data_IF_142802584494
#
_entry.id   IF_142802584494
#
_cell.length_a   1.000
_cell.length_b   1.000
_cell.length_c   1.000
_cell.angle_alpha   90.00
_cell.angle_beta   90.00
_cell.angle_gamma   90.00
#
_symmetry.space_group_name_H-M   'P 1'
#
loop_
_entity.id
_entity.type
_entity.pdbx_description
1 polymer ?
#
# COMPACT_ATOMS: atom_id res chain seq x y z
N UNK A 1 -30.04 -22.60 4.11
CA UNK A 1 -29.30 -22.55 4.54
C UNK A 1 -27.84 -22.98 3.21
N UNK A 2 -28.13 -24.35 2.14
CA UNK A 2 -27.47 -24.46 1.46
C UNK A 2 -27.93 -23.53 0.46
N UNK A 3 -28.45 -23.43 0.04
CA UNK A 3 -29.01 -22.56 -1.17
C UNK A 3 -28.86 -21.37 -0.91
N UNK A 4 -28.79 -20.76 0.09
CA UNK A 4 -28.55 -19.19 0.59
C UNK A 4 -27.29 -18.82 0.09
N UNK A 5 -26.34 -19.91 1.06
CA UNK A 5 -24.89 -20.10 0.89
C UNK A 5 -24.43 -20.00 -0.38
N UNK A 6 -24.91 -20.88 -1.61
CA UNK A 6 -24.73 -20.67 -2.59
C UNK A 6 -25.32 -19.73 -3.56
N UNK A 7 -25.79 -18.80 -2.95
CA UNK A 7 -26.59 -17.45 -3.51
C UNK A 7 -25.22 -16.34 -3.07
N UNK A 8 -25.03 -16.85 -1.82
CA UNK A 8 -23.99 -15.50 -1.71
C UNK A 8 -22.37 -15.87 -2.05
N UNK A 9 -22.16 -17.10 -1.90
CA UNK A 9 -20.58 -17.32 -3.07
C UNK A 9 -20.63 -17.11 -4.18
N UNK A 10 -21.55 -17.30 -5.45
CA UNK A 10 -22.11 -16.77 -6.34
C UNK A 10 -22.06 -15.76 -6.96
N UNK A 11 -22.80 -14.95 -5.62
CA UNK A 11 -22.69 -13.29 -5.60
C UNK A 11 -21.21 -12.26 -5.65
N UNK A 12 -20.42 -13.17 -5.12
CA UNK A 12 -19.36 -12.28 -4.40
C UNK A 12 -18.14 -12.81 -5.29
N UNK A 13 -18.51 -14.27 -5.97
CA UNK A 13 -17.55 -14.63 -7.15
C UNK A 13 -18.07 -13.62 -8.26
N UNK A 14 -19.28 -13.41 -8.58
CA UNK A 14 -19.66 -12.46 -10.26
C UNK A 14 -18.64 -11.07 -9.56
N UNK A 15 -19.27 -10.45 -8.63
CA UNK A 15 -18.30 -9.17 -7.96
C UNK A 15 -16.88 -8.66 -7.78
N UNK A 16 -16.44 -10.06 -7.61
CA UNK A 16 -15.04 -10.25 -7.84
C UNK A 16 -14.43 -10.29 -8.80
N UNK A 17 -12.92 -9.49 -9.54
CA UNK A 17 -12.25 -9.63 -10.13
C UNK A 17 -10.87 -9.78 -9.79
N UNK A 18 -10.50 -11.30 -10.62
CA UNK A 18 -8.84 -11.23 -9.49
C UNK A 18 -7.41 -11.02 -11.10
N UNK A 19 -6.32 -10.67 -11.24
CA UNK A 19 -5.35 -11.16 -12.03
C UNK A 19 -4.49 -11.61 -11.26
N UNK A 20 -3.48 -12.27 -11.90
CA UNK A 20 -2.04 -12.63 -12.10
C UNK A 20 -1.26 -12.32 -12.58
N UNK A 21 0.24 -11.35 -12.29
CA UNK A 21 0.98 -10.62 -13.19
C UNK A 21 2.12 -10.79 -12.27
N UNK A 22 2.98 -11.38 -14.22
CA UNK A 22 4.51 -11.68 -13.88
C UNK A 22 5.19 -10.47 -14.78
N UNK A 23 6.14 -9.54 -13.85
CA UNK A 23 6.65 -8.65 -15.03
C UNK A 23 8.56 -9.19 -14.89
N UNK A 24 8.69 -9.67 -16.27
CA UNK A 24 10.05 -10.06 -15.86
C UNK A 24 10.76 -9.48 -16.32
N UNK A 25 10.90 -7.85 -16.73
CA UNK A 25 11.68 -7.41 -17.44
C UNK A 25 12.95 -7.21 -16.62
N UNK A 26 12.41 -7.00 -15.26
CA UNK A 26 13.46 -6.59 -13.91
C UNK A 26 12.66 -7.01 -12.46
N UNK A 27 13.73 -7.31 -11.36
CA UNK A 27 13.66 -7.88 -10.01
C UNK A 27 14.62 -7.02 -9.52
N UNK A 28 14.41 -7.60 -7.87
CA UNK A 28 15.15 -6.71 -7.29
C UNK A 28 16.50 -6.37 -7.22
N UNK A 29 17.47 -7.44 -8.27
CA UNK A 29 18.78 -7.21 -8.33
C UNK A 29 18.75 -5.67 -9.00
N UNK A 30 18.37 -5.71 -10.51
CA UNK A 30 18.12 -4.29 -10.54
C UNK A 30 17.87 -3.02 -9.98
N UNK A 31 16.35 -3.41 -9.29
CA UNK A 31 16.05 -1.79 -8.30
C UNK A 31 17.02 -1.70 -7.34
N UNK A 32 18.18 -2.61 -6.84
CA UNK A 32 18.76 -2.56 -6.29
C UNK A 32 20.06 -2.16 -6.26
N UNK A 33 20.75 -2.55 -7.46
CA UNK A 33 21.53 -1.72 -8.22
C UNK A 33 21.99 -0.61 -9.27
N UNK A 34 20.92 0.01 -10.14
CA UNK A 34 19.93 0.77 -10.91
C UNK A 34 19.51 1.87 -10.22
N UNK A 35 18.37 1.66 -9.35
CA UNK A 35 17.26 2.31 -9.12
C UNK A 35 17.81 2.98 -7.63
N UNK A 36 18.95 2.19 -6.61
CA UNK A 36 19.65 2.54 -5.58
C UNK A 36 18.57 2.52 -4.56
N UNK A 37 17.20 2.15 -4.79
CA UNK A 37 15.79 1.83 -3.57
C UNK A 37 15.34 0.78 -2.79
N UNK A 38 14.70 0.46 -1.83
CA UNK A 38 14.21 -0.42 -1.74
C UNK A 38 13.49 -1.18 -2.66
N UNK A 39 13.61 -2.27 -2.84
CA UNK A 39 12.62 -3.01 -3.48
C UNK A 39 10.94 -3.07 -3.59
N UNK A 40 11.02 -3.46 -1.96
CA UNK A 40 9.61 -2.72 -1.40
C UNK A 40 8.77 -1.80 -1.57
N UNK A 41 9.80 -0.35 -1.07
CA UNK A 41 8.99 0.40 -1.43
C UNK A 41 8.86 1.04 -3.33
N UNK A 42 9.85 0.39 -3.60
CA UNK A 42 9.85 0.79 -5.71
C UNK A 42 8.43 0.07 -5.98
N UNK A 43 8.06 -1.23 -5.36
CA UNK A 43 6.97 -1.97 -5.61
C UNK A 43 5.42 -0.97 -5.29
N UNK A 44 5.69 -0.64 -3.71
CA UNK A 44 4.36 0.66 -3.49
C UNK A 44 4.24 1.30 -4.10
N UNK A 45 5.31 2.46 -4.40
CA UNK A 45 5.25 3.26 -5.39
C UNK A 45 4.88 3.43 -7.07
N UNK A 46 5.16 2.27 -7.38
CA UNK A 46 4.37 1.67 -8.88
C UNK A 46 3.04 1.21 -8.28
N UNK A 47 2.37 0.90 -7.31
CA UNK A 47 1.00 0.77 -6.70
C UNK A 47 0.51 2.30 -6.88
N UNK A 48 0.52 3.18 -6.08
CA UNK A 48 0.47 4.00 -6.01
C UNK A 48 0.33 5.00 -6.84
N UNK A 49 1.35 5.19 -7.60
CA UNK A 49 1.34 6.04 -9.02
C UNK A 49 0.27 5.31 -10.12
N UNK A 50 0.19 3.90 -10.86
CA UNK A 50 -0.72 3.26 -11.00
C UNK A 50 -2.09 3.67 -10.23
N UNK A 51 -2.66 3.76 -9.31
CA UNK A 51 -3.56 3.81 -8.77
C UNK A 51 -4.26 5.27 -8.75
N UNK A 52 -2.89 6.61 -8.71
CA UNK A 52 -3.24 7.66 -9.02
C UNK A 52 -3.63 8.04 -10.28
N UNK A 53 -2.76 7.67 -11.32
CA UNK A 53 -3.25 7.49 -12.83
C UNK A 53 -4.82 7.44 -12.96
N UNK A 54 -4.78 6.46 -12.67
CA UNK A 54 -6.59 5.10 -12.64
C UNK A 54 -7.77 6.32 -12.24
N UNK A 55 -7.43 7.02 -10.91
CA UNK A 55 -8.52 7.61 -10.36
C UNK A 55 -8.82 8.79 -10.00
N UNK A 56 -7.23 9.29 -10.55
CA UNK A 56 -7.06 11.01 -10.42
C UNK A 56 -6.84 11.76 -8.63
N UNK A 57 -7.01 10.50 -7.85
CA UNK A 57 -6.61 10.68 -6.16
C UNK A 57 -6.17 9.80 -5.48
N UNK A 58 -5.46 9.85 -4.05
CA UNK A 58 -4.89 9.44 -3.67
C UNK A 58 -5.16 8.36 -2.78
N UNK A 59 -4.93 7.35 -3.13
CA UNK A 59 -5.50 6.16 -2.05
C UNK A 59 -4.86 5.87 -0.39
N UNK A 60 -5.92 5.85 0.51
CA UNK A 60 -5.63 5.66 2.22
C UNK A 60 -4.75 3.91 1.30
N UNK A 61 -3.54 3.50 1.86
CA UNK A 61 -2.97 2.56 1.84
C UNK A 61 -2.52 1.80 2.78
N UNK A 62 -3.00 0.57 3.02
CA UNK A 62 -2.64 -0.38 3.87
C UNK A 62 -1.53 -1.26 3.19
N UNK A 63 -0.70 -1.30 4.17
CA UNK A 63 0.58 -1.87 4.19
C UNK A 63 0.84 -3.00 5.32
N UNK A 64 1.40 -4.23 5.43
CA UNK A 64 1.18 -5.30 6.19
C UNK A 64 3.17 -4.85 6.91
N UNK A 65 3.12 -4.27 8.39
CA UNK A 65 4.47 -4.41 8.86
C UNK A 65 4.45 -5.47 9.58
N UNK A 66 5.54 -6.31 9.47
CA UNK A 66 5.26 -7.90 10.52
C UNK A 66 5.86 -7.02 12.47
N UNK A 67 4.83 -7.46 12.88
CA UNK A 67 5.71 -7.26 14.14
C UNK A 67 6.04 -8.47 14.99
N UNK A 68 6.62 -9.54 14.19
CA UNK A 68 7.13 -10.64 14.93
C UNK A 68 8.41 -11.03 15.87
N UNK A 69 9.05 -9.47 16.15
CA UNK A 69 10.35 -9.17 17.06
C UNK A 69 9.21 -8.94 18.49
N UNK A 70 8.21 -8.87 18.47
CA UNK A 70 7.65 -9.25 19.81
C UNK A 70 6.73 -10.65 20.32
N UNK A 71 6.38 -11.06 21.28
CA UNK A 71 5.86 -12.04 21.60
C UNK A 71 4.28 -12.00 21.21
N UNK A 72 3.89 -13.26 20.61
CA UNK A 72 2.87 -12.98 20.20
C UNK A 72 2.58 -11.64 18.92
N UNK A 73 3.59 -11.52 18.82
CA UNK A 73 3.59 -10.22 17.44
C UNK A 73 2.71 -10.96 16.51
N UNK A 74 1.89 -10.19 15.42
CA UNK A 74 0.90 -10.21 14.28
C UNK A 74 1.94 -9.33 13.39
N UNK A 75 0.61 -8.27 13.15
CA UNK A 75 0.62 -6.80 11.98
C UNK A 75 0.66 -5.82 12.96
N UNK A 76 0.86 -4.47 12.05
CA UNK A 76 1.08 -3.35 12.33
C UNK A 76 0.48 -2.68 10.65
N UNK A 77 0.21 -1.75 10.31
CA UNK A 77 0.37 -0.84 9.27
C UNK A 77 1.00 0.01 9.43
N UNK A 78 1.72 0.12 8.07
CA UNK A 78 3.01 1.51 7.64
C UNK A 78 2.68 2.28 6.94
N UNK A 79 1.44 2.46 6.98
CA UNK A 79 0.72 3.80 5.94
C UNK A 79 1.25 4.44 5.05
N UNK A 80 2.42 3.55 3.87
CA UNK A 80 3.01 4.07 2.82
C UNK A 80 2.49 5.00 2.00
N UNK A 81 1.35 6.02 1.94
CA UNK A 81 1.29 7.25 1.75
C UNK A 81 1.58 8.24 2.59
N UNK A 82 2.70 8.76 2.09
CA UNK A 82 3.07 9.90 2.88
C UNK A 82 3.48 10.98 2.49
N UNK A 83 3.83 12.35 3.03
CA UNK A 83 3.60 13.63 1.80
C UNK A 83 4.69 13.40 0.81
N UNK A 84 5.95 12.50 1.09
CA UNK A 84 7.26 12.31 0.01
C UNK A 84 6.84 11.44 -0.97
N UNK A 85 6.07 10.27 -0.52
CA UNK A 85 5.16 9.62 -1.42
C UNK A 85 4.49 10.30 -2.68
N UNK A 86 3.47 10.69 -2.29
CA UNK A 86 2.53 12.02 -2.54
C UNK A 86 3.45 13.01 -3.45
N UNK A 87 4.39 13.82 -3.01
CA UNK A 87 5.45 14.36 -3.88
C UNK A 87 6.06 14.02 -4.82
N UNK A 88 6.35 12.72 -4.86
CA UNK A 88 7.16 11.85 -5.94
C UNK A 88 5.99 11.39 -6.92
N UNK A 89 4.59 10.88 -6.46
CA UNK A 89 3.68 10.57 -7.29
C UNK A 89 3.22 12.13 -8.35
N UNK A 90 3.38 13.25 -7.74
CA UNK A 90 2.84 14.16 -8.45
C UNK A 90 3.94 15.18 -9.03
N UNK A 91 5.19 14.74 -9.07
CA UNK A 91 6.20 14.89 -9.89
C UNK A 91 6.38 13.91 -10.86
N UNK A 92 5.88 12.60 -11.07
CA UNK A 92 5.78 11.77 -12.05
C UNK A 92 4.81 12.08 -13.38
N UNK A 93 3.94 12.47 -12.26
CA UNK A 93 2.34 12.97 -13.10
C UNK A 93 2.41 14.96 -13.89
N UNK A 94 3.73 15.52 -13.66
CA UNK A 94 4.05 16.75 -13.87
C UNK A 94 4.91 16.81 -15.13
N UNK A 95 4.38 17.28 -16.47
CA UNK A 95 4.95 17.09 -17.44
C UNK A 95 6.16 18.46 -17.78
N UNK A 96 6.38 19.17 -16.62
CA UNK A 96 7.76 20.38 -16.53
C UNK A 96 8.35 19.84 -15.91
N UNK A 97 8.01 18.46 -14.63
CA UNK A 97 9.28 18.09 -13.69
C UNK A 97 10.62 16.97 -14.68
N UNK A 98 11.22 17.20 -14.51
CA UNK A 98 12.63 17.05 -15.16
C UNK A 98 13.01 15.75 -14.61
N UNK A 99 13.85 15.04 -15.28
CA UNK A 99 14.42 13.48 -14.78
C UNK A 99 14.89 13.30 -13.64
N UNK A 100 15.71 14.37 -13.13
CA UNK A 100 17.08 14.63 -11.70
C UNK A 100 15.58 14.80 -10.87
N UNK A 101 14.69 15.46 -10.85
CA UNK A 101 13.68 15.64 -9.48
C UNK A 101 12.77 14.60 -9.34
N UNK A 102 12.20 14.11 -10.50
CA UNK A 102 11.30 13.08 -10.10
C UNK A 102 12.19 12.08 -9.66
N UNK A 103 13.58 11.54 -9.53
CA UNK A 103 13.97 10.63 -9.30
C UNK A 103 14.91 10.52 -7.80
N UNK A 104 14.77 12.06 -7.79
CA UNK A 104 15.38 12.64 -6.28
C UNK A 104 14.00 12.92 -5.30
N UNK A 105 13.06 12.96 -5.43
CA UNK A 105 11.71 12.61 -5.00
C UNK A 105 11.14 11.15 -4.84
N UNK A 106 11.15 10.30 -5.68
CA UNK A 106 11.82 8.91 -5.40
C UNK A 106 12.47 8.10 -4.56
N UNK A 107 14.08 8.48 -4.86
CA UNK A 107 14.79 8.06 -3.25
C UNK A 107 14.07 8.95 -2.37
N UNK A 108 13.94 10.05 -1.63
CA UNK A 108 13.48 10.39 -0.60
C UNK A 108 12.09 9.82 -0.02
N UNK A 109 11.35 9.55 -1.13
CA UNK A 109 10.38 8.89 -0.66
C UNK A 109 10.54 7.36 -0.44
N UNK A 110 11.56 6.58 -1.01
CA UNK A 110 11.34 5.43 -0.60
C UNK A 110 12.53 5.29 0.95
N UNK A 111 13.18 6.46 1.40
CA UNK A 111 13.96 6.66 2.84
C UNK A 111 12.84 6.34 3.36
N UNK A 112 11.83 7.63 3.57
CA UNK A 112 10.31 7.85 4.31
C UNK A 112 9.90 6.19 4.97
N UNK A 113 9.94 6.10 3.09
CA UNK A 113 9.36 4.74 3.41
C UNK A 113 9.49 2.97 3.93
N UNK A 114 10.69 3.47 4.16
CA UNK A 114 11.33 2.22 4.88
C UNK A 114 11.86 2.96 6.35
N UNK A 115 12.03 3.72 6.62
CA UNK A 115 12.34 4.35 7.98
C UNK A 115 10.72 4.56 8.77
N UNK A 116 9.33 4.28 7.87
CA UNK A 116 8.27 4.29 8.90
C UNK A 116 7.60 2.54 8.94
N UNK A 117 7.96 2.04 7.92
CA UNK A 117 7.70 0.27 7.84
C UNK A 117 8.61 -0.28 8.96
N UNK A 118 10.01 -0.16 9.22
CA UNK A 118 10.96 -0.30 10.57
C UNK A 118 10.10 0.34 12.04
N UNK A 119 9.77 1.28 11.83
CA UNK A 119 9.40 1.84 13.01
C UNK A 119 7.90 1.49 13.21
N UNK A 120 6.85 0.93 12.69
CA UNK A 120 6.00 0.37 12.42
C UNK A 120 5.81 -1.28 13.22
N UNK A 121 7.02 -1.68 12.44
CA UNK A 121 7.73 -3.25 12.43
C UNK A 121 7.81 -3.30 14.22
N UNK A 122 8.28 -2.13 14.32
CA UNK A 122 8.87 -1.91 15.93
C UNK A 122 7.89 -1.76 17.05
N UNK A 123 6.70 -1.51 16.40
CA UNK A 123 5.64 -1.14 17.49
C UNK A 123 5.15 0.44 17.55
N UNK A 124 6.02 0.89 16.90
CA UNK A 124 5.48 2.51 16.51
C UNK A 124 4.35 2.71 15.82
N UNK A 125 3.65 2.13 14.71
CA UNK A 125 2.39 2.42 14.31
C UNK A 125 1.18 2.69 15.08
N UNK A 126 0.46 3.25 14.53
CA UNK A 126 -0.73 4.07 15.49
C UNK A 126 -1.55 2.90 15.29
N UNK A 127 -2.30 2.04 14.09
CA UNK A 127 -3.71 1.60 13.72
C UNK A 127 -3.91 0.86 14.95
N UNK A 128 -3.13 -0.22 15.59
CA UNK A 128 -2.99 -0.92 15.99
C UNK A 128 -3.16 -0.38 17.85
N UNK A 129 -2.29 0.75 18.21
CA UNK A 129 -2.78 1.60 19.01
C UNK A 129 -4.27 2.36 19.07
N UNK A 130 -4.76 2.55 18.26
CA UNK A 130 -6.23 3.56 17.60
C UNK A 130 -7.15 1.85 18.41
N UNK A 131 -6.69 1.15 17.60
CA UNK A 131 -7.99 -0.37 17.44
C UNK A 131 -7.42 -0.65 19.21
N UNK A 132 -6.52 -0.77 19.74
CA UNK A 132 -6.68 -0.85 20.70
C UNK A 132 -6.84 -0.27 22.18
N UNK A 133 -7.27 1.34 21.79
CA UNK A 133 -8.29 2.48 22.42
C UNK A 133 -9.31 2.02 22.31
N UNK A 134 -10.19 1.94 21.31
CA UNK A 134 -11.41 1.86 20.48
C UNK A 134 -11.66 0.24 21.53
N UNK A 135 -11.23 -0.77 21.81
CA UNK A 135 -11.45 -1.65 22.27
C UNK A 135 -11.47 -1.62 24.07
N UNK A 136 -10.49 -0.48 24.49
CA UNK A 136 -10.25 -0.59 26.50
C UNK A 136 -11.60 0.39 26.23
N UNK A 137 -12.10 1.24 25.47
CA UNK A 137 -13.12 1.98 26.02
C UNK A 137 -14.33 1.27 25.88
N UNK A 138 -14.33 0.73 24.86
CA UNK A 138 -15.67 -0.29 24.56
C UNK A 138 -16.05 -1.79 25.48
N UNK A 139 -14.55 -2.27 26.28
CA UNK A 139 -14.82 -3.19 26.33
C UNK A 139 -14.74 -3.61 28.40
N UNK A 140 -13.78 -2.35 28.59
CA UNK A 140 -13.02 -2.20 30.12
C UNK A 140 -13.75 -2.00 30.65
N UNK A 141 -13.99 -2.72 32.44
CA UNK A 141 -14.29 -1.70 33.56
C UNK A 141 -13.63 -0.99 33.78
N UNK A 142 -14.02 0.35 34.32
CA UNK A 142 -12.48 0.94 35.20
C UNK A 142 -12.12 0.44 35.89
N UNK A 143 -10.24 0.43 36.20
CA UNK A 143 -9.70 -0.07 37.05
C UNK A 143 -10.03 -0.09 38.19
N UNK A 144 -9.81 -0.63 39.53
CA UNK A 144 -9.99 -1.00 40.66
C UNK A 144 -9.58 -0.13 41.43
N UNK A 145 -10.38 1.70 41.98
CA UNK A 145 -9.60 2.63 42.38
C UNK A 145 -9.78 3.74 41.66
N UNK A 146 -10.41 3.63 39.97
CA UNK A 146 -10.44 4.59 39.41
C UNK A 146 -11.62 5.13 39.76
N UNK A 147 -12.32 6.48 39.17
CA UNK A 147 -13.56 6.70 39.27
C UNK A 147 -14.13 6.74 37.65
N UNK A 148 -15.35 6.85 38.15
CA UNK A 148 -15.89 6.40 36.35
C UNK A 148 -15.60 7.69 35.41
N UNK A 149 -15.36 7.41 34.00
CA UNK A 149 -15.30 8.34 33.13
C UNK A 149 -16.36 9.09 33.54
N UNK A 150 -16.16 10.54 32.92
CA UNK A 150 -17.12 11.42 33.32
C UNK A 150 -17.76 11.58 31.80
N UNK A 151 -18.66 12.31 32.18
CA UNK A 151 -19.54 12.61 30.92
C UNK A 151 -18.72 13.33 29.49
N UNK A 152 -18.02 14.27 30.22
CA UNK A 152 -17.28 15.36 29.49
C UNK A 152 -16.38 14.30 28.60
N UNK A 153 -15.57 13.66 29.39
CA UNK A 153 -14.43 12.31 28.87
C UNK A 153 -14.84 11.61 27.49
N UNK A 154 -16.49 10.89 28.03
CA UNK A 154 -16.56 10.10 27.87
C UNK A 154 -17.42 10.78 26.04
N UNK A 155 -18.04 11.82 26.15
CA UNK A 155 -18.19 12.36 24.74
C UNK A 155 -16.55 13.02 23.73
N UNK A 156 -15.80 13.51 24.59
CA UNK A 156 -14.66 13.81 23.94
C UNK A 156 -14.09 12.63 22.77
N UNK A 157 -13.82 11.31 23.51
CA UNK A 157 -13.62 9.82 23.15
C UNK A 157 -14.20 9.28 22.15
N UNK A 158 -16.04 9.43 22.14
CA UNK A 158 -16.70 9.56 20.98
C UNK A 158 -16.49 10.17 19.74
N UNK A 159 -16.31 11.58 20.38
CA UNK A 159 -16.15 12.77 19.33
C UNK A 159 -14.96 11.99 18.54
N UNK A 160 -13.75 12.06 18.93
CA UNK A 160 -12.79 11.16 18.56
C UNK A 160 -12.90 9.80 16.95
N UNK A 161 -13.98 9.08 17.89
CA UNK A 161 -14.09 7.98 17.06
C UNK A 161 -14.91 7.70 16.30
N UNK A 162 -15.89 8.62 16.26
CA UNK A 162 -16.81 9.36 15.35
C UNK A 162 -16.44 10.27 14.28
N UNK A 163 -14.86 11.51 14.16
CA UNK A 163 -14.84 11.80 13.04
C UNK A 163 -14.48 10.82 11.96
N UNK A 164 -15.46 12.02 11.14
CA UNK A 164 -15.31 11.42 9.96
C UNK A 164 -14.00 10.95 9.25
N UNK A 165 -13.03 11.81 9.32
CA UNK A 165 -11.25 11.48 8.67
C UNK A 165 -10.73 10.11 9.21
N UNK A 166 -11.04 10.34 10.64
CA UNK A 166 -10.52 8.69 11.34
C UNK A 166 -11.42 7.62 10.77
N UNK A 167 -12.88 7.62 10.58
CA UNK A 167 -13.29 6.74 9.20
C UNK A 167 -12.61 6.80 8.43
N UNK A 168 -12.23 7.57 7.55
CA UNK A 168 -11.66 7.49 5.71
C UNK A 168 -10.28 7.17 5.96
N UNK A 169 -9.62 7.10 7.07
CA UNK A 169 -7.92 7.02 7.22
C UNK A 169 -8.01 5.59 7.38
N UNK A 170 -9.18 5.02 7.39
CA UNK A 170 -9.29 2.84 8.02
C UNK A 170 -10.16 2.93 6.91
N UNK A 171 -10.47 3.32 5.37
CA UNK A 171 -11.15 2.76 4.31
C UNK A 171 -10.05 2.50 3.37
N UNK A 172 -9.00 1.59 3.60
CA UNK A 172 -7.78 1.16 2.36
C UNK A 172 -8.70 0.83 1.11
N UNK A 173 -8.21 2.05 0.21
CA UNK A 173 -8.34 1.64 -1.44
C UNK A 173 -7.26 0.84 -1.71
N UNK A 174 -6.26 0.93 -1.24
CA UNK A 174 -5.08 -0.17 -1.46
C UNK A 174 -4.82 -0.89 -0.31
N UNK A 175 -5.03 -2.02 -0.25
CA UNK A 175 -5.00 -3.12 0.68
C UNK A 175 -3.35 -3.85 0.08
N UNK A 176 -2.11 -3.95 1.18
CA UNK A 176 -1.36 -4.29 -0.06
C UNK A 176 -0.59 -5.36 1.15
N UNK A 177 -0.01 -6.44 0.87
CA UNK A 177 1.27 -7.14 1.62
C UNK A 177 2.28 -7.48 0.42
N UNK A 178 3.91 -7.52 0.71
CA UNK A 178 4.40 -7.91 0.05
C UNK A 178 5.10 -9.10 1.02
N UNK A 179 5.51 -10.04 0.03
CA UNK A 179 5.95 -11.41 0.57
C UNK A 179 7.28 -11.91 0.49
N UNK A 180 8.01 -12.77 1.36
CA UNK A 180 9.13 -13.34 1.24
C UNK A 180 9.49 -13.93 -0.31
N UNK A 181 10.89 -13.41 -0.92
CA UNK A 181 11.25 -13.73 -2.38
C UNK A 181 10.97 -15.41 -2.25
N UNK A 182 10.10 -15.93 -3.26
CA UNK A 182 9.86 -17.88 -3.12
C UNK A 182 9.82 -18.36 -4.50
N UNK A 183 10.59 -19.50 -5.15
CA UNK A 183 10.39 -19.54 -6.13
C UNK A 183 9.05 -20.68 -6.27
N UNK A 184 8.34 -21.10 -5.46
CA UNK A 184 7.90 -22.00 -5.27
C UNK A 184 6.20 -21.61 -5.36
N UNK A 185 6.48 -20.47 -4.54
CA UNK A 185 5.18 -19.80 -4.41
C UNK A 185 4.67 -18.98 -6.26
N UNK A 186 3.63 -19.42 -6.95
CA UNK A 186 3.50 -19.11 -8.42
C UNK A 186 3.15 -17.50 -8.48
N UNK A 187 1.81 -17.78 -7.50
CA UNK A 187 1.03 -16.34 -6.98
C UNK A 187 0.26 -16.53 -5.64
N UNK A 188 0.22 -15.11 -5.33
CA UNK A 188 -0.54 -15.37 -4.05
C UNK A 188 -1.39 -13.86 -4.04
N UNK A 189 -3.23 -13.86 -3.64
CA UNK A 189 -4.30 -12.92 -3.60
C UNK A 189 -4.93 -13.14 -2.16
N UNK A 190 -5.69 -11.54 -1.84
CA UNK A 190 -6.28 -11.74 -1.03
C UNK A 190 -7.92 -10.75 -1.85
N UNK A 191 -9.34 -10.82 -1.28
CA UNK A 191 -9.90 -9.41 -1.88
C UNK A 191 -9.96 -8.45 -0.93
N UNK A 192 -10.01 -6.95 -1.84
CA UNK A 192 -9.86 -6.07 -1.49
C UNK A 192 -10.75 -5.50 -0.54
N UNK A 193 -10.45 -4.73 0.75
CA UNK A 193 -11.51 -4.22 1.82
C UNK A 193 -12.07 -3.34 1.42
N UNK A 194 -12.66 -2.81 0.61
CA UNK A 194 -13.47 -1.67 0.49
C UNK A 194 -14.34 -1.96 -1.18
N UNK A 195 -15.58 -1.57 -1.55
CA UNK A 195 -16.60 -1.64 -2.35
C UNK A 195 -16.31 -0.69 -3.48
N UNK A 196 -15.50 0.10 -3.16
CA UNK A 196 -15.36 1.44 -4.54
C UNK A 196 -13.99 1.56 -4.44
N UNK A 197 -13.59 1.54 -6.40
CA UNK A 197 -12.36 2.00 -6.32
C UNK A 197 -10.97 1.30 -5.44
N UNK A 198 -11.32 0.22 -5.12
CA UNK A 198 -10.41 -0.90 -4.03
C UNK A 198 -9.35 -1.52 -4.81
N UNK A 199 -8.73 -2.12 -3.98
CA UNK A 199 -7.63 -3.33 -4.90
C UNK A 199 -7.39 -4.29 -3.36
N UNK A 200 -7.51 -5.27 -3.28
CA UNK A 200 -6.08 -6.04 -2.32
C UNK A 200 -5.10 -6.97 -3.58
N UNK A 201 -3.69 -6.56 -3.11
CA UNK A 201 -2.43 -6.65 -3.92
C UNK A 201 -1.66 -7.54 -3.03
N UNK A 202 -1.43 -8.52 -3.23
CA UNK A 202 0.31 -9.19 -2.92
C UNK A 202 0.78 -8.80 -3.74
N UNK A 203 2.49 -9.26 -3.36
CA UNK A 203 3.35 -9.13 -4.54
C UNK A 203 4.47 -9.80 -4.14
N UNK A 204 5.64 -10.55 -4.72
CA UNK A 204 6.74 -11.36 -4.59
C UNK A 204 7.69 -10.56 -5.47
N UNK A 205 8.44 -9.87 -4.93
CA UNK A 205 10.04 -9.31 -5.80
C UNK A 205 11.13 -10.68 -5.37
N UNK A 206 11.49 -11.08 -7.14
CA UNK A 206 12.43 -12.22 -7.12
C UNK A 206 13.97 -11.04 -7.70
N UNK A 207 14.96 -11.78 -7.83
CA UNK A 207 16.32 -11.19 -8.40
C UNK A 207 15.80 -10.39 -9.79
N UNK A 208 15.27 -11.15 -10.75
CA UNK A 208 15.08 -11.04 -12.00
C UNK A 208 13.22 -10.60 -12.26
N UNK A 209 12.54 -10.81 -11.45
CA UNK A 209 11.21 -10.70 -11.72
C UNK A 209 10.44 -10.12 -10.77
N UNK A 210 8.84 -9.77 -10.47
CA UNK A 210 7.92 -9.23 -9.80
C UNK A 210 6.76 -9.47 -10.12
N UNK A 211 6.33 -10.48 -9.14
CA UNK A 211 4.86 -10.78 -9.22
C UNK A 211 4.18 -10.32 -8.58
N UNK A 212 2.53 -9.80 -9.08
CA UNK A 212 1.69 -9.62 -8.26
C UNK A 212 0.43 -10.04 -8.40
N UNK A 213 -0.40 -10.64 -7.56
CA UNK A 213 -1.60 -10.84 -7.32
C UNK A 213 -2.69 -9.82 -6.85
N UNK A 214 -3.57 -9.40 -8.04
CA UNK A 214 -4.63 -8.06 -7.83
C UNK A 214 -6.01 -8.99 -7.67
N UNK A 215 -6.55 -8.08 -6.71
CA UNK A 215 -8.17 -8.46 -6.73
C UNK A 215 -9.14 -7.04 -6.59
N UNK A 216 -10.09 -6.89 -7.31
CA UNK A 216 -10.74 -5.39 -7.17
C UNK A 216 -12.51 -6.08 -7.33
N UNK A 217 -13.04 -5.36 -6.93
CA UNK A 217 -14.47 -4.86 -6.88
C UNK A 217 -15.42 -4.62 -8.56
N UNK A 218 -16.14 -5.23 -8.95
CA UNK A 218 -17.04 -4.85 -10.20
C UNK A 218 -18.19 -4.59 -9.18
N UNK A 219 -18.56 -3.30 -9.91
CA UNK A 219 -19.78 -3.29 -9.04
C UNK A 219 -20.98 -2.37 -10.28
N UNK A 220 -21.99 -3.19 -10.01
CA UNK A 220 -23.40 -2.61 -11.25
C UNK A 220 -22.95 -1.33 -11.35
N UNK A 221 -22.63 -0.30 -10.52
CA UNK A 221 -23.08 1.29 -10.68
C UNK A 221 -21.72 1.35 -11.26
N UNK A 222 -20.88 1.27 -11.98
CA UNK A 222 -19.57 1.49 -12.51
C UNK A 222 -18.99 2.29 -11.87
N UNK A 223 -18.74 2.05 -10.14
CA UNK A 223 -17.86 2.77 -9.26
C UNK A 223 -16.64 1.62 -8.96
N UNK A 224 -16.59 0.51 -9.51
CA UNK A 224 -15.80 -0.67 -9.43
C UNK A 224 -14.73 -0.48 -10.00
N UNK A 225 -13.73 -1.01 -9.84
CA UNK A 225 -12.38 -1.59 -10.19
C UNK A 225 -12.33 -2.42 -11.58
N UNK A 226 -11.54 -1.54 -12.93
CA UNK A 226 -11.18 -2.78 -13.63
C UNK A 226 -9.99 -2.92 -13.17
N UNK A 227 -9.56 -4.40 -13.15
CA UNK A 227 -8.45 -4.92 -12.70
C UNK A 227 -7.28 -4.99 -14.17
N UNK A 228 -8.37 -5.45 -15.41
CA UNK A 228 -7.41 -5.36 -16.56
C UNK A 228 -6.81 -4.01 -16.97
N UNK A 229 -7.13 -3.33 -16.49
CA UNK A 229 -7.31 -1.60 -17.27
C UNK A 229 -5.46 -1.45 -16.13
N UNK A 230 -6.38 -1.60 -14.36
CA UNK A 230 -5.02 -2.22 -13.39
C UNK A 230 -3.54 -2.74 -13.92
N UNK A 231 -3.52 -4.06 -14.58
CA UNK A 231 -2.60 -4.47 -14.66
C UNK A 231 -2.04 -3.67 -15.88
N UNK A 232 -2.46 -3.34 -17.18
CA UNK A 232 -1.56 -2.89 -18.16
C UNK A 232 -1.30 -1.50 -17.81
N UNK A 233 -1.45 -0.54 -16.64
CA UNK A 233 -1.25 0.74 -15.91
C UNK A 233 -0.17 0.30 -15.59
N UNK A 234 -0.63 -0.52 -14.35
CA UNK A 234 1.24 -0.85 -13.27
C UNK A 234 2.06 -1.47 -14.27
N UNK A 235 2.08 -2.32 -15.49
CA UNK A 235 3.23 -2.70 -16.47
C UNK A 235 3.68 -1.61 -16.79
N UNK A 236 2.90 -0.31 -17.79
CA UNK A 236 3.58 0.74 -18.54
C UNK A 236 3.88 1.64 -17.05
N UNK A 237 3.56 1.61 -15.82
CA UNK A 237 4.47 2.17 -14.86
C UNK A 237 5.75 1.96 -14.13
N UNK A 238 5.56 0.77 -14.30
CA UNK A 238 6.68 -0.18 -13.95
C UNK A 238 7.95 -0.21 -15.00
N UNK A 239 7.71 -0.09 -16.35
CA UNK A 239 8.31 0.06 -17.23
C UNK A 239 9.26 1.52 -17.34
N UNK A 240 8.56 2.64 -16.79
CA UNK A 240 8.77 4.03 -16.97
C UNK A 240 9.39 4.33 -15.85
N UNK A 241 9.24 3.70 -14.53
CA UNK A 241 10.28 4.04 -13.63
C UNK A 241 11.42 3.92 -14.09
N UNK A 242 11.67 2.41 -14.52
CA UNK A 242 12.88 1.66 -15.41
C UNK A 242 13.36 2.94 -16.19
N UNK A 243 13.16 3.42 -17.05
CA UNK A 243 13.40 4.23 -17.63
C UNK A 243 13.64 5.64 -16.66
N UNK A 244 13.04 5.89 -16.08
CA UNK A 244 13.19 7.10 -15.17
C UNK A 244 14.50 6.84 -14.29
N UNK A 245 15.18 5.85 -13.34
CA UNK A 245 16.23 5.27 -12.71
C UNK A 245 17.82 4.96 -14.25
N UNK A 246 17.15 4.70 -15.05
CA UNK A 246 18.50 4.40 -15.83
C UNK A 246 18.92 5.86 -16.81
N UNK A 247 18.21 6.72 -17.48
CA UNK A 247 18.42 8.13 -17.42
C UNK A 247 18.75 8.94 -16.30
N UNK A 248 18.29 8.22 -14.58
CA UNK A 248 19.15 9.48 -13.55
C UNK A 248 20.84 8.87 -13.44
N UNK A 249 20.63 7.31 -13.66
CA UNK A 249 21.90 6.74 -13.33
C UNK A 249 23.12 7.22 -14.65
N UNK A 250 22.50 7.10 -15.55
CA UNK A 250 23.67 7.75 -16.60
C UNK A 250 23.97 9.25 -16.87
N UNK A 251 22.80 10.50 -16.52
CA UNK A 251 23.29 11.61 -15.78
C UNK A 251 24.62 11.56 -14.76
N UNK A 252 24.55 10.62 -13.99
CA UNK A 252 25.25 10.95 -12.93
C UNK A 252 26.50 10.47 -13.22
N UNK A 253 26.67 9.27 -13.97
CA UNK A 253 28.37 8.87 -14.27
C UNK A 253 28.98 10.02 -15.66
N UNK A 254 28.18 10.73 -16.37
CA UNK A 254 28.51 11.77 -17.33
C UNK A 254 28.89 12.79 -16.50
N UNK A 255 28.59 13.37 -15.29
CA UNK A 255 28.86 14.51 -14.71
C UNK A 255 30.01 13.81 -13.78
N UNK A 256 30.34 12.43 -13.04
CA UNK A 256 31.77 12.35 -12.91
C UNK A 256 32.70 11.89 -13.58
N UNK A 257 32.49 11.75 -15.12
CA UNK A 257 33.57 11.44 -16.07
C UNK A 257 34.10 12.98 -16.83
N UNK A 258 34.06 14.02 -16.13
CA UNK A 258 33.82 15.65 -16.81
C UNK A 258 34.86 16.04 -15.53
N UNK A 259 34.13 15.66 -14.20
CA UNK A 259 35.51 16.22 -13.11
C UNK A 259 36.31 14.96 -13.27
#
# INVERSE_FOLDING_TARGET
>A
MIAEAEAEVAQAARISSSRQIRFEDYGATWIKQIAAVSPDAFAQFALQLTYYRLHGDFAPVYETASTRQFLHGRTENARPLTPEAAAFIRAMCDPAANTSDRHKALVGAAKKHQAMLRNASAGGGIDRHILGLRMAYRRLPPLLGESPMSEHERRAIEEFFDDPLLARSNSFQLSTSGLFPSYFLVHTGFGCVAPERAYGINYIIEGRRIKFGIEGKTTAAGKGTDVGLFDATLRQTLLELKSLCEQASSNSTSRQSRL
#
